data_IF_499146827366
#
_entry.id   IF_499146827366
#
_cell.length_a   1.000
_cell.length_b   1.000
_cell.length_c   1.000
_cell.angle_alpha   90.00
_cell.angle_beta   90.00
_cell.angle_gamma   90.00
#
_symmetry.space_group_name_H-M   'P 1'
#
loop_
_entity.id
_entity.type
_entity.pdbx_description
1 polymer ?
#
# COMPACT_ATOMS: atom_id res chain seq x y z
N UNK A 1 16.62 -8.01 17.25
CA UNK A 1 15.18 -7.72 18.35
C UNK A 1 13.98 -6.28 17.30
N UNK A 2 14.54 -5.46 17.88
CA UNK A 2 14.08 -4.17 17.29
C UNK A 2 13.15 -4.24 15.65
N UNK A 3 14.83 -4.39 15.09
CA UNK A 3 14.86 -4.35 13.50
C UNK A 3 13.54 -5.17 12.69
N UNK A 4 13.46 -6.62 13.64
CA UNK A 4 12.64 -7.87 13.06
C UNK A 4 11.52 -6.75 12.99
N UNK A 5 10.62 -6.28 14.09
CA UNK A 5 9.56 -5.50 14.13
C UNK A 5 9.16 -4.59 13.45
N UNK A 6 10.50 -3.91 13.42
CA UNK A 6 10.36 -2.60 12.42
C UNK A 6 10.23 -3.24 10.84
N UNK A 7 10.67 -4.26 10.40
CA UNK A 7 10.94 -5.01 9.25
C UNK A 7 9.10 -5.70 9.20
N UNK A 8 8.73 -6.48 9.94
CA UNK A 8 7.65 -6.97 10.21
C UNK A 8 6.15 -6.26 9.84
N UNK A 9 6.21 -5.38 10.68
CA UNK A 9 5.24 -4.02 10.24
C UNK A 9 4.94 -3.03 9.21
N UNK A 10 6.35 -2.83 8.49
CA UNK A 10 6.46 -2.16 7.25
C UNK A 10 5.59 -3.76 6.41
N UNK A 11 5.66 -4.62 6.28
CA UNK A 11 5.39 -5.89 5.37
C UNK A 11 4.11 -5.88 5.41
N UNK A 12 3.40 -6.14 7.11
CA UNK A 12 2.18 -6.05 7.18
C UNK A 12 1.66 -4.85 6.47
N UNK A 13 2.12 -3.74 6.39
CA UNK A 13 1.38 -2.49 5.69
C UNK A 13 1.27 -2.38 4.26
N UNK A 14 2.22 -2.63 3.66
CA UNK A 14 2.02 -3.48 1.94
C UNK A 14 1.70 -4.40 2.23
N UNK A 15 0.83 -5.81 2.23
CA UNK A 15 -0.01 -6.16 2.07
C UNK A 15 -1.00 -6.02 2.58
N UNK A 16 -1.24 -5.07 3.71
CA UNK A 16 -2.76 -4.39 3.59
C UNK A 16 -2.77 -3.47 2.70
N UNK A 17 -1.72 -2.62 2.61
CA UNK A 17 -2.60 -1.82 0.68
C UNK A 17 -2.61 -2.39 -0.14
N UNK A 18 -1.94 -3.59 -0.20
CA UNK A 18 -2.46 -4.38 -1.47
C UNK A 18 -4.22 -5.69 -1.06
N UNK A 19 -4.35 -5.60 -0.07
CA UNK A 19 -5.54 -5.72 0.28
C UNK A 19 -6.89 -4.77 0.42
N UNK A 20 -6.48 -3.74 0.70
CA UNK A 20 -7.48 -2.78 0.08
C UNK A 20 -7.66 -2.20 -1.24
N UNK A 21 -6.84 -2.72 -2.03
CA UNK A 21 -6.78 -2.09 -3.53
C UNK A 21 -7.78 -3.23 -4.04
N UNK A 22 -7.52 -4.14 -3.33
CA UNK A 22 -8.55 -5.30 -3.77
C UNK A 22 -10.08 -5.60 -3.53
N UNK A 23 -10.10 -4.59 -2.34
CA UNK A 23 -11.13 -4.83 -1.74
C UNK A 23 -11.99 -3.32 -2.32
N UNK A 24 -11.01 -1.94 -2.51
CA UNK A 24 -11.79 -1.00 -3.32
C UNK A 24 -12.13 -1.52 -4.54
N UNK A 25 -11.70 -2.47 -5.17
CA UNK A 25 -11.94 -2.99 -6.77
C UNK A 25 -13.01 -3.53 -6.58
N UNK A 26 -12.94 -4.55 -5.69
CA UNK A 26 -14.12 -5.02 -6.12
C UNK A 26 -15.60 -4.34 -5.45
N UNK A 27 -15.66 -3.61 -4.40
CA UNK A 27 -16.64 -2.69 -4.30
C UNK A 27 -16.85 -1.84 -5.59
N UNK A 28 -15.93 -1.43 -5.91
CA UNK A 28 -16.35 0.10 -6.71
C UNK A 28 -16.83 -0.68 -8.46
N UNK A 29 -16.28 -1.93 -8.77
CA UNK A 29 -16.00 -2.24 -10.23
C UNK A 29 -16.88 -3.35 -10.42
N UNK A 30 -17.10 -4.10 -9.17
CA UNK A 30 -18.38 -5.33 -9.32
C UNK A 30 -19.59 -4.80 -8.52
N UNK A 31 -19.61 -3.86 -7.58
CA UNK A 31 -20.86 -3.15 -6.82
C UNK A 31 -21.19 -4.51 -6.25
N UNK A 32 -20.73 -5.33 -5.81
CA UNK A 32 -20.48 -6.47 -5.03
C UNK A 32 -19.87 -5.77 -3.26
N UNK A 33 -21.78 -6.15 -2.40
CA UNK A 33 -21.26 -6.04 -0.98
C UNK A 33 -20.22 -7.42 -0.73
N UNK A 34 -19.15 -6.85 -0.12
CA UNK A 34 -18.41 -7.74 0.78
C UNK A 34 -18.78 -8.55 2.09
N UNK A 35 -18.70 -9.61 2.31
CA UNK A 35 -18.97 -10.39 3.42
C UNK A 35 -17.40 -9.92 4.39
N UNK A 36 -17.51 -8.77 4.48
CA UNK A 36 -16.29 -8.21 5.85
C UNK A 36 -16.70 -9.10 6.99
N UNK A 37 -15.78 -9.58 7.65
CA UNK A 37 -15.40 -10.74 8.55
C UNK A 37 -15.79 -11.75 8.99
N UNK A 38 -15.97 -12.46 7.52
CA UNK A 38 -15.87 -13.78 7.18
C UNK A 38 -14.66 -14.72 6.99
N UNK A 39 -13.85 -14.17 6.22
CA UNK A 39 -12.30 -14.37 6.26
C UNK A 39 -11.17 -13.28 6.56
N UNK A 40 -11.49 -12.39 7.17
CA UNK A 40 -10.63 -11.19 7.83
C UNK A 40 -9.43 -12.02 9.12
N UNK A 41 -9.97 -13.14 9.47
CA UNK A 41 -8.79 -13.50 10.66
C UNK A 41 -7.38 -14.35 9.38
N UNK A 42 -7.75 -15.20 8.61
CA UNK A 42 -6.78 -15.43 7.45
C UNK A 42 -5.95 -14.62 7.17
N UNK A 43 -6.94 -13.09 6.72
CA UNK A 43 -6.22 -11.92 6.28
C UNK A 43 -5.09 -11.76 7.12
N UNK A 44 -5.62 -11.45 8.15
CA UNK A 44 -4.65 -10.81 9.93
C UNK A 44 -3.52 -11.79 10.05
N UNK A 45 -3.82 -13.62 9.87
CA UNK A 45 -2.73 -14.31 10.22
C UNK A 45 -1.67 -14.38 8.68
N UNK A 46 -2.31 -13.86 7.49
CA UNK A 46 -1.17 -14.04 6.72
C UNK A 46 -0.43 -12.92 6.51
N UNK A 47 -0.96 -11.61 7.19
CA UNK A 47 -0.20 -10.44 7.78
C UNK A 47 0.58 -10.39 8.28
N UNK A 48 0.67 -10.88 9.34
CA UNK A 48 1.64 -11.18 10.37
C UNK A 48 2.57 -12.34 10.36
N UNK A 49 1.91 -13.82 10.26
CA UNK A 49 2.77 -14.96 10.01
C UNK A 49 3.76 -15.39 9.32
N UNK A 50 3.13 -14.67 8.02
CA UNK A 50 4.35 -14.45 6.39
C UNK A 50 5.34 -13.80 6.91
N UNK A 51 5.05 -12.16 7.41
CA UNK A 51 6.58 -11.51 7.32
C UNK A 51 7.05 -11.75 8.45
N UNK A 52 6.56 -12.48 9.72
CA UNK A 52 7.52 -12.97 10.78
C UNK A 52 8.42 -14.52 10.53
N UNK A 53 7.40 -15.41 10.03
CA UNK A 53 8.28 -16.70 9.35
C UNK A 53 9.58 -16.58 8.75
N UNK A 54 9.88 -15.38 7.83
CA UNK A 54 10.37 -15.13 6.49
C UNK A 54 11.42 -14.13 7.28
N UNK A 55 11.00 -13.45 8.29
CA UNK A 55 12.39 -12.39 9.40
C UNK A 55 12.84 -13.64 9.85
N UNK A 56 12.38 -14.55 10.57
CA UNK A 56 13.10 -15.26 11.33
C UNK A 56 14.14 -15.87 10.75
N UNK A 57 13.40 -16.37 9.93
CA UNK A 57 14.52 -17.60 8.61
C UNK A 57 15.56 -16.63 8.58
N UNK A 58 15.57 -15.49 8.34
CA UNK A 58 16.57 -14.29 7.78
C UNK A 58 17.48 -14.20 8.88
N UNK A 59 17.09 -14.05 9.79
CA UNK A 59 17.55 -13.58 11.38
C UNK A 59 18.68 -14.64 11.65
N UNK A 60 18.12 -16.18 11.55
CA UNK A 60 19.15 -17.19 12.11
C UNK A 60 20.14 -18.01 10.91
N UNK A 61 19.85 -17.27 10.08
CA UNK A 61 20.40 -17.52 8.99
C UNK A 61 21.52 -16.41 8.55
N UNK A 62 21.72 -15.00 9.29
CA UNK A 62 22.94 -14.33 9.35
C UNK A 62 22.83 -13.56 8.16
N UNK A 63 21.12 -13.01 7.53
CA UNK A 63 20.69 -12.30 6.85
C UNK A 63 20.39 -11.02 6.94
N UNK A 64 20.77 -10.78 8.56
CA UNK A 64 20.59 -9.46 9.54
C UNK A 64 21.96 -8.26 9.37
N UNK A 65 21.73 -7.27 9.02
CA UNK A 65 23.16 -6.44 9.24
C UNK A 65 22.77 -4.92 9.23
N UNK A 66 23.96 -4.33 9.90
CA UNK A 66 23.66 -2.72 10.00
C UNK A 66 23.60 -1.79 8.23
N UNK A 67 22.76 -1.55 7.74
CA UNK A 67 22.69 -0.69 6.56
C UNK A 67 22.67 0.86 6.89
N UNK A 68 23.55 1.17 7.52
CA UNK A 68 23.96 2.09 7.68
C UNK A 68 23.19 3.42 8.64
N UNK A 69 22.00 3.65 8.76
CA UNK A 69 20.74 4.15 9.67
C UNK A 69 20.20 3.09 10.61
N UNK A 70 20.02 1.89 9.99
CA UNK A 70 19.35 0.94 11.40
C UNK A 70 19.65 -0.71 11.02
N UNK A 71 19.73 -1.40 11.64
CA UNK A 71 19.99 -2.73 11.55
C UNK A 71 18.57 -3.51 10.45
N UNK A 72 18.73 -4.19 9.36
CA UNK A 72 18.42 -4.08 8.72
C UNK A 72 18.50 -5.81 7.85
N UNK A 73 18.33 -6.04 6.54
CA UNK A 73 18.75 -6.94 5.53
C UNK A 73 19.97 -6.64 5.02
N UNK A 74 20.69 -7.57 5.12
CA UNK A 74 22.46 -7.47 4.79
C UNK A 74 22.71 -6.69 3.21
N UNK A 75 23.28 -6.14 3.11
CA UNK A 75 23.63 -5.69 1.66
C UNK A 75 24.48 -6.59 0.93
N UNK A 76 24.17 -6.89 -0.31
CA UNK A 76 24.97 -7.77 -1.06
C UNK A 76 24.00 -9.32 -0.83
N UNK A 77 24.32 -10.55 0.15
CA UNK A 77 23.66 -11.47 -0.04
C UNK A 77 21.92 -11.45 0.28
N UNK A 78 22.04 -10.19 1.44
CA UNK A 78 20.78 -10.20 1.56
C UNK A 78 19.50 -9.11 0.61
N UNK A 79 20.53 -8.60 -1.04
CA UNK A 79 19.85 -7.95 -2.16
C UNK A 79 18.87 -9.02 -2.15
N UNK A 80 18.61 -10.24 -2.32
CA UNK A 80 18.03 -11.58 -2.92
C UNK A 80 17.08 -11.34 -1.97
N UNK A 81 17.03 -11.25 -0.90
CA UNK A 81 16.25 -11.98 0.29
C UNK A 81 15.06 -9.96 0.04
N UNK A 82 15.61 -9.14 0.25
CA UNK A 82 15.23 -7.70 -0.34
C UNK A 82 14.59 -7.71 -1.06
N UNK A 83 15.38 -8.16 -2.19
CA UNK A 83 14.60 -8.09 -3.93
C UNK A 83 13.00 -9.15 -3.20
N UNK A 84 13.51 -10.39 -3.08
CA UNK A 84 12.10 -11.06 -3.55
C UNK A 84 10.84 -11.13 -2.07
N UNK A 85 11.33 -10.56 -1.50
CA UNK A 85 10.69 -10.80 0.17
C UNK A 85 10.08 -8.73 0.10
N UNK A 86 10.96 -8.06 -0.02
CA UNK A 86 10.30 -6.68 0.18
C UNK A 86 10.21 -6.27 -1.45
N UNK A 87 10.58 -5.81 -2.66
CA UNK A 87 10.40 -5.40 -4.30
C UNK A 87 9.64 -6.37 -4.59
N UNK A 88 9.56 -7.17 -4.98
CA UNK A 88 8.93 -8.03 -5.49
C UNK A 88 7.24 -7.50 -5.21
N UNK A 89 6.92 -8.17 -3.79
CA UNK A 89 5.90 -7.83 -3.03
C UNK A 89 5.08 -6.64 -3.44
N UNK A 90 6.19 -5.57 -3.36
CA UNK A 90 5.53 -4.20 -3.13
C UNK A 90 4.82 -3.56 -4.34
N UNK A 91 6.60 -4.13 -5.52
CA UNK A 91 5.95 -3.57 -6.74
C UNK A 91 4.41 -4.20 -7.25
N UNK A 92 3.96 -5.88 -7.02
CA UNK A 92 2.85 -6.24 -7.45
C UNK A 92 1.88 -5.21 -6.79
N UNK A 93 2.02 -4.75 -5.33
CA UNK A 93 0.84 -4.26 -5.03
C UNK A 93 0.71 -2.90 -5.58
N UNK A 94 1.78 -2.31 -5.88
CA UNK A 94 2.15 -0.66 -6.88
C UNK A 94 1.32 -0.87 -7.95
N UNK A 95 1.70 -1.89 -8.69
CA UNK A 95 0.62 -2.65 -10.11
C UNK A 95 -0.34 -2.44 -10.27
N UNK A 96 -1.21 -3.22 -8.88
CA UNK A 96 -2.57 -3.72 -9.05
C UNK A 96 -3.18 -2.39 -8.40
N UNK A 97 -2.32 -1.71 -7.38
CA UNK A 97 -2.99 -0.34 -7.01
C UNK A 97 -3.31 0.81 -8.24
N UNK A 98 -2.03 1.08 -8.82
CA UNK A 98 -2.07 1.73 -9.86
C UNK A 98 -3.17 1.84 -11.01
N UNK A 99 -3.80 0.38 -11.65
CA UNK A 99 -4.53 -0.30 -12.40
C UNK A 99 -6.05 0.17 -11.59
N UNK A 100 -6.12 -0.14 -9.96
CA UNK A 100 -7.18 0.22 -9.82
C UNK A 100 -7.91 1.52 -9.43
N UNK A 101 -6.54 2.25 -9.46
CA UNK A 101 -6.68 3.94 -9.32
C UNK A 101 -7.40 4.24 -11.01
N UNK A 102 -6.64 4.54 -11.72
CA UNK A 102 -6.94 4.07 -12.94
C UNK A 102 -8.22 3.93 -13.41
N UNK A 103 -9.11 2.86 -13.47
CA UNK A 103 -10.43 2.13 -13.17
C UNK A 103 -11.17 2.78 -12.41
N UNK A 104 -10.66 3.19 -11.28
CA UNK A 104 -11.68 4.24 -10.26
C UNK A 104 -12.12 5.42 -11.06
N UNK A 105 -10.80 6.23 -11.22
CA UNK A 105 -10.69 7.46 -11.82
C UNK A 105 -11.54 7.78 -13.40
N UNK A 106 -11.38 6.66 -14.11
CA UNK A 106 -12.00 6.42 -15.31
C UNK A 106 -13.93 6.64 -14.88
N UNK A 107 -14.35 5.54 -14.61
CA UNK A 107 -15.58 5.84 -13.82
C UNK A 107 -15.79 6.54 -13.11
N UNK A 108 -15.51 7.34 -12.49
CA UNK A 108 -15.97 8.39 -12.07
C UNK A 108 -15.55 10.12 -13.24
N UNK A 109 -14.86 9.57 -14.14
CA UNK A 109 -14.84 10.69 -15.13
C UNK A 109 -15.99 10.19 -16.04
N UNK A 110 -16.45 8.77 -16.12
CA UNK A 110 -17.20 8.83 -17.31
C UNK A 110 -18.72 9.26 -15.71
N UNK A 111 -18.84 9.05 -14.94
CA UNK A 111 -20.34 9.12 -14.08
C UNK A 111 -20.34 10.51 -14.34
N UNK A 112 -18.99 11.25 -13.87
CA UNK A 112 -19.56 13.16 -13.99
C UNK A 112 -19.65 13.27 -14.93
N UNK A 113 -19.33 12.98 -16.01
CA UNK A 113 -19.73 13.61 -17.35
C UNK A 113 -20.97 13.09 -18.27
N UNK A 114 -21.19 11.70 -17.37
CA UNK A 114 -23.26 11.77 -17.75
C UNK A 114 -23.74 13.05 -16.89
N UNK A 115 -23.60 13.13 -15.45
CA UNK A 115 -24.51 14.07 -14.60
C UNK A 115 -24.55 15.49 -15.16
N UNK A 116 -23.57 15.85 -15.40
CA UNK A 116 -22.99 17.11 -16.31
C UNK A 116 -24.38 17.20 -17.69
N UNK A 117 -23.93 16.20 -18.15
CA UNK A 117 -25.29 15.93 -19.11
C UNK A 117 -26.92 15.89 -18.89
N UNK A 118 -27.01 15.12 -17.65
CA UNK A 118 -28.51 15.61 -17.36
C UNK A 118 -28.92 16.11 -16.14
N UNK A 119 -29.21 17.21 -16.51
CA UNK A 119 -29.18 18.27 -15.24
C UNK A 119 -30.07 17.95 -14.37
N UNK A 120 -29.59 17.51 -13.37
CA UNK A 120 -30.38 17.58 -11.53
C UNK A 120 -30.88 16.38 -11.09
N UNK A 121 -31.18 15.47 -12.20
CA UNK A 121 -31.97 14.03 -11.63
C UNK A 121 -31.26 13.06 -11.19
N UNK A 122 -30.28 13.16 -10.20
CA UNK A 122 -29.85 12.50 -9.21
C UNK A 122 -30.29 11.97 -7.73
N UNK A 123 -30.54 10.48 -7.89
CA UNK A 123 -30.79 9.88 -6.44
C UNK A 123 -29.78 10.44 -5.65
N UNK A 124 -29.88 10.22 -4.64
CA UNK A 124 -29.34 10.59 -3.17
C UNK A 124 -28.83 9.43 -3.41
N UNK A 125 -28.91 7.66 -3.75
CA UNK A 125 -27.64 7.05 -3.91
C UNK A 125 -26.58 7.18 -4.81
N UNK A 126 -27.01 7.77 -6.07
CA UNK A 126 -25.81 7.62 -6.87
C UNK A 126 -25.18 9.29 -6.28
N UNK A 127 -25.32 9.76 -5.63
CA UNK A 127 -24.38 10.95 -5.13
C UNK A 127 -23.80 10.20 -3.79
N UNK A 128 -23.93 9.04 -2.60
CA UNK A 128 -23.13 8.46 -2.28
C UNK A 128 -22.41 7.56 -2.87
N UNK A 129 -22.56 6.99 -3.62
CA UNK A 129 -21.81 6.15 -4.47
C UNK A 129 -20.32 7.31 -5.23
N UNK A 130 -21.11 8.35 -5.45
CA UNK A 130 -20.20 9.63 -6.28
C UNK A 130 -18.86 9.86 -5.26
N UNK A 131 -19.24 10.08 -3.92
CA UNK A 131 -18.59 10.80 -2.56
C UNK A 131 -17.58 9.69 -2.16
N UNK A 132 -18.13 8.27 -2.09
CA UNK A 132 -17.80 7.02 -1.65
C UNK A 132 -16.78 6.70 -2.71
N UNK A 133 -16.70 6.63 -3.53
CA UNK A 133 -15.60 6.49 -4.92
C UNK A 133 -14.58 7.16 -5.12
N UNK A 134 -15.03 8.49 -4.59
CA UNK A 134 -13.87 9.74 -4.65
C UNK A 134 -13.16 9.72 -3.70
N UNK A 135 -13.64 9.59 -2.72
CA UNK A 135 -12.83 9.42 -1.37
C UNK A 135 -11.85 7.54 -1.41
N UNK A 136 -12.43 6.72 -1.85
CA UNK A 136 -11.75 5.76 -2.09
C UNK A 136 -10.68 5.70 -3.19
N UNK A 137 -10.88 6.53 -4.40
CA UNK A 137 -9.59 7.39 -5.07
C UNK A 137 -8.51 8.10 -4.36
N UNK A 138 -9.26 8.63 -3.62
CA UNK A 138 -7.46 10.01 -2.30
C UNK A 138 -7.04 8.42 -1.73
N UNK A 139 -7.96 7.92 -0.74
CA UNK A 139 -7.49 6.77 -0.29
C UNK A 139 -6.03 6.06 -1.15
N UNK A 140 -6.44 5.20 -2.10
CA UNK A 140 -5.30 4.64 -3.30
C UNK A 140 -4.30 5.30 -4.12
N UNK A 141 -4.55 6.62 -3.84
CA UNK A 141 -4.03 7.99 -4.64
C UNK A 141 -2.50 8.16 -3.54
N UNK A 142 -3.06 8.19 -2.27
CA UNK A 142 -1.95 8.34 -1.37
C UNK A 142 -1.10 7.24 -0.94
N UNK A 143 -2.03 5.84 -1.41
CA UNK A 143 -1.29 4.48 -0.92
C UNK A 143 -0.41 4.04 -2.27
N UNK A 144 -0.23 5.04 -3.82
CA UNK A 144 0.48 5.03 -4.60
C UNK A 144 1.84 5.90 -4.08
N UNK A 145 1.64 7.00 -3.88
CA UNK A 145 2.57 8.34 -3.31
C UNK A 145 3.49 7.38 -1.94
N UNK A 146 2.66 7.43 -1.05
CA UNK A 146 3.55 6.39 0.12
C UNK A 146 4.53 5.51 -0.67
N UNK A 147 4.49 4.43 -1.12
CA UNK A 147 4.87 3.09 -1.41
C UNK A 147 5.85 3.53 -2.72
N UNK A 148 5.71 4.88 -3.68
CA UNK A 148 6.84 5.12 -4.25
C UNK A 148 8.30 5.43 -3.96
N UNK A 149 8.30 6.12 -2.99
CA UNK A 149 9.60 6.35 -2.36
C UNK A 149 10.67 4.99 -1.73
N UNK A 150 9.68 4.04 -1.54
CA UNK A 150 10.72 2.59 -1.54
C UNK A 150 10.68 1.55 -2.40
N UNK A 151 10.16 1.74 -3.47
CA UNK A 151 10.42 1.69 -5.21
C UNK A 151 11.69 2.19 -5.63
N UNK A 152 11.97 3.52 -5.36
CA UNK A 152 12.95 4.21 -5.97
C UNK A 152 14.19 3.75 -5.25
N UNK A 153 13.81 2.99 -3.85
CA UNK A 153 15.28 3.19 -3.16
C UNK A 153 15.48 1.37 -3.77
N UNK A 154 14.18 0.91 -3.62
CA UNK A 154 14.68 -0.84 -4.12
C UNK A 154 15.05 -0.93 -5.46
N UNK A 155 15.00 -0.20 -6.65
CA UNK A 155 15.80 -0.26 -7.85
C UNK A 155 17.00 0.28 -7.63
N UNK A 156 16.96 1.15 -6.86
CA UNK A 156 18.79 1.76 -7.14
C UNK A 156 19.59 0.95 -6.26
N UNK A 157 19.07 0.17 -5.01
CA UNK A 157 20.42 -0.75 -4.80
C UNK A 157 20.42 -2.06 -5.61
N UNK A 158 19.84 -2.29 -6.97
CA UNK A 158 20.16 -2.90 -8.08
C UNK A 158 21.42 -2.30 -8.58
N UNK A 159 21.26 -0.88 -8.83
CA UNK A 159 22.28 -0.13 -10.20
C UNK A 159 23.13 -0.03 -8.97
N UNK A 160 23.53 0.55 -8.12
CA UNK A 160 24.63 1.00 -7.13
C UNK A 160 24.30 1.05 -5.52
N UNK A 161 25.22 1.80 -4.85
CA UNK A 161 24.89 2.27 -3.53
C UNK A 161 24.11 3.27 -2.95
N UNK A 162 22.41 3.00 -2.54
CA UNK A 162 22.02 3.98 -2.60
C UNK A 162 22.86 5.54 -1.85
N UNK A 163 22.58 6.11 -2.59
CA UNK A 163 22.91 7.44 -1.61
C UNK A 163 22.21 7.58 -0.22
N UNK A 164 22.82 8.63 0.74
CA UNK A 164 22.15 8.55 2.44
C UNK A 164 20.94 9.45 2.12
N UNK A 165 21.20 10.47 1.12
CA UNK A 165 19.52 10.97 0.82
C UNK A 165 18.81 10.69 0.81
N UNK A 166 18.48 9.41 -0.45
CA UNK A 166 17.62 8.59 -0.60
C UNK A 166 17.18 7.86 0.37
N UNK A 167 17.60 6.88 1.59
CA UNK A 167 17.59 6.50 2.76
C UNK A 167 16.83 7.79 3.57
N UNK A 168 17.34 8.75 3.62
CA UNK A 168 16.46 9.75 4.64
C UNK A 168 14.90 9.99 3.74
N UNK A 169 15.18 11.05 2.54
CA UNK A 169 13.66 10.99 2.01
C UNK A 169 12.55 9.67 2.06
N UNK A 170 13.61 8.57 2.23
CA UNK A 170 12.08 7.16 2.13
C UNK A 170 11.98 7.04 3.56
N UNK A 171 12.76 7.41 4.48
CA UNK A 171 12.41 7.49 5.97
C UNK A 171 11.53 8.06 6.03
N UNK A 172 11.38 9.46 5.89
CA UNK A 172 10.69 10.58 5.77
C UNK A 172 9.36 10.54 5.30
N UNK A 173 9.00 9.84 3.74
CA UNK A 173 7.88 9.30 3.14
C UNK A 173 6.90 8.35 3.83
N UNK A 174 7.44 7.77 4.26
CA UNK A 174 7.30 6.40 4.90
C UNK A 174 6.27 6.78 6.47
N UNK A 175 7.09 7.64 7.07
CA UNK A 175 6.86 8.68 8.46
C UNK A 175 5.86 9.43 8.29
N UNK A 176 5.46 9.74 7.06
CA UNK A 176 4.23 11.02 6.43
C UNK A 176 2.90 10.09 5.83
N UNK A 177 3.32 8.75 5.73
CA UNK A 177 2.27 7.55 5.24
C UNK A 177 1.44 7.67 6.38
N UNK A 178 1.90 7.89 7.76
CA UNK A 178 0.85 7.44 8.51
C UNK A 178 0.01 8.49 8.67
N UNK A 179 0.84 9.91 8.77
CA UNK A 179 -0.02 11.13 8.88
C UNK A 179 -0.90 11.10 8.05
N UNK A 180 -0.95 10.97 6.29
CA UNK A 180 -1.86 10.88 5.37
C UNK A 180 -3.04 10.17 5.57
N UNK A 181 -2.50 8.65 6.19
CA UNK A 181 -3.32 7.99 6.44
C UNK A 181 -4.45 8.50 7.54
N UNK A 182 -4.26 8.87 8.35
CA UNK A 182 -4.97 9.77 9.31
C UNK A 182 -5.73 10.97 9.11
N UNK A 183 -5.61 11.60 8.01
CA UNK A 183 -6.37 12.61 7.52
C UNK A 183 -7.34 11.77 6.54
N UNK A 184 -6.78 10.83 6.15
CA UNK A 184 -7.91 10.24 4.73
C UNK A 184 -9.09 9.71 5.98
N UNK A 185 -8.83 9.07 7.00
CA UNK A 185 -9.70 8.63 7.74
C UNK A 185 -10.47 8.93 8.39
N UNK A 186 -9.81 10.82 8.82
CA UNK A 186 -10.81 11.10 9.64
C UNK A 186 -11.51 11.87 8.31
N UNK A 187 -11.69 12.16 6.76
CA UNK A 187 -12.29 12.79 5.79
C UNK A 187 -13.22 12.08 5.82
N UNK A 188 -12.78 10.61 5.61
CA UNK A 188 -14.22 9.38 5.12
C UNK A 188 -15.17 9.26 6.54
N UNK A 189 -14.76 9.21 7.69
CA UNK A 189 -15.47 9.20 9.08
C UNK A 189 -16.29 10.40 9.07
N UNK A 190 -16.17 11.68 8.67
CA UNK A 190 -17.07 13.20 8.57
C UNK A 190 -18.77 12.87 7.45
N UNK A 191 -18.31 12.15 6.59
CA UNK A 191 -19.13 12.30 5.62
C UNK A 191 -20.12 10.95 6.30
#
# INVERSE_FOLDING_TARGET
MYAVFLLEFAYAQGILGGIAAKTACYYILKQKELDLGKYEWKMFAYMFVFPAIVLVTASLNGGMDHNGLYCGLKEGKGVLWNFLIIFIPLSISMTSLSIVYFLIWYKLYVEVKQIKKTLGNQSMASKQILVATRNMSFFVLVMILRFLTPAIHGCWVFIDEPPSALYEINTYATCFGGIFNGIIYLTIRRE
#
